data_IF_769941239941
#
_entry.id   IF_769941239941
#
_cell.length_a   1.000
_cell.length_b   1.000
_cell.length_c   1.000
_cell.angle_alpha   90.00
_cell.angle_beta   90.00
_cell.angle_gamma   90.00
#
_symmetry.space_group_name_H-M   'P 1'
#
loop_
_entity.id
_entity.type
_entity.pdbx_description
1 polymer ?
#
# COMPACT_ATOMS: atom_id res chain seq x y z
N UNK A 1 20.68 6.48 12.84
CA UNK A 1 21.04 8.21 12.87
C UNK A 1 21.75 8.28 14.24
N UNK A 2 22.83 9.03 14.13
CA UNK A 2 24.25 9.29 15.19
C UNK A 2 24.27 11.13 15.15
N UNK A 3 23.79 11.42 16.50
CA UNK A 3 24.07 13.18 17.43
C UNK A 3 25.47 13.79 17.20
N UNK A 4 25.84 14.27 17.55
CA UNK A 4 26.85 14.87 17.82
C UNK A 4 28.26 14.09 18.65
N UNK A 5 26.66 13.21 19.53
CA UNK A 5 27.16 13.02 21.03
C UNK A 5 27.66 11.16 20.69
N UNK A 6 27.50 10.69 19.81
CA UNK A 6 27.38 9.45 19.50
C UNK A 6 26.00 8.57 20.06
N UNK A 7 25.03 9.32 20.42
CA UNK A 7 23.44 8.53 20.88
C UNK A 7 23.30 8.12 19.49
N UNK A 8 22.78 6.59 19.11
CA UNK A 8 21.65 5.71 17.92
C UNK A 8 20.58 5.59 18.46
N UNK A 9 19.92 6.42 17.71
CA UNK A 9 18.11 6.51 17.88
C UNK A 9 17.78 5.45 16.57
N UNK A 10 17.16 4.65 17.30
CA UNK A 10 16.19 3.96 16.71
C UNK A 10 15.24 4.97 15.99
N UNK A 11 15.00 4.85 14.40
CA UNK A 11 14.15 5.68 13.76
C UNK A 11 12.78 4.64 13.28
N UNK A 12 11.76 4.69 13.80
CA UNK A 12 11.06 3.44 13.61
C UNK A 12 9.87 4.22 12.26
N UNK A 13 9.82 3.84 10.81
CA UNK A 13 8.32 4.20 10.08
C UNK A 13 7.78 2.47 10.41
N UNK A 14 6.25 3.31 10.17
CA UNK A 14 5.19 1.95 10.19
C UNK A 14 4.73 2.45 8.62
N UNK A 15 4.27 1.22 7.52
CA UNK A 15 3.29 1.65 6.71
C UNK A 15 2.25 0.32 6.80
N UNK A 16 1.58 0.37 6.07
CA UNK A 16 0.10 -1.10 5.57
C UNK A 16 0.91 -1.53 4.72
N UNK A 17 0.93 -2.35 4.54
CA UNK A 17 1.28 -3.57 3.87
C UNK A 17 0.20 -4.49 3.13
N UNK A 18 -0.01 -4.86 1.96
CA UNK A 18 -0.55 -6.11 1.90
C UNK A 18 -0.02 -6.86 0.49
N UNK A 19 -0.15 -8.13 1.54
CA UNK A 19 0.11 -9.32 0.65
C UNK A 19 -0.56 -9.50 -1.04
N UNK A 20 0.51 -9.68 -1.73
CA UNK A 20 0.16 -9.90 -3.40
C UNK A 20 -0.47 -10.84 -4.29
N UNK A 21 0.78 -12.05 -3.60
CA UNK A 21 1.00 -12.77 -4.10
C UNK A 21 1.94 -13.67 -3.25
N UNK A 22 1.67 -15.18 -3.81
CA UNK A 22 2.68 -16.31 -2.90
C UNK A 22 3.27 -16.85 -4.39
N UNK A 23 4.30 -17.21 -4.53
CA UNK A 23 5.04 -17.72 -5.60
C UNK A 23 5.40 -19.10 -5.28
N UNK A 24 5.27 -19.85 -3.85
CA UNK A 24 5.65 -20.72 -3.52
C UNK A 24 7.15 -21.05 -2.74
N UNK A 25 7.67 -19.91 -2.86
CA UNK A 25 9.12 -19.91 -2.06
C UNK A 25 8.80 -17.89 -1.11
N UNK A 26 7.98 -17.96 -1.10
CA UNK A 26 8.33 -16.34 -0.69
C UNK A 26 6.95 -15.70 -1.24
N UNK A 27 6.48 -15.29 0.28
CA UNK A 27 5.40 -14.00 -0.25
C UNK A 27 5.83 -12.62 -1.04
N UNK A 28 4.70 -11.89 -1.29
CA UNK A 28 5.20 -10.74 -1.71
C UNK A 28 3.92 -9.60 -1.38
N UNK A 29 4.59 -8.52 -0.67
CA UNK A 29 4.38 -7.38 -0.08
C UNK A 29 4.07 -5.86 -0.51
N UNK A 30 3.41 -5.53 -0.94
CA UNK A 30 3.32 -3.97 -1.64
C UNK A 30 2.80 -3.12 -0.73
N UNK A 31 3.81 -2.14 -0.29
CA UNK A 31 4.08 -1.52 0.83
C UNK A 31 4.36 0.23 -0.23
N UNK A 32 4.55 1.29 0.84
CA UNK A 32 5.12 2.70 0.28
C UNK A 32 7.05 2.63 0.49
N UNK A 33 7.60 2.99 -0.46
CA UNK A 33 8.69 2.91 0.03
C UNK A 33 9.39 3.81 0.67
N UNK A 34 8.77 4.87 1.32
CA UNK A 34 9.64 5.84 1.92
C UNK A 34 10.12 5.10 3.34
N UNK A 35 9.11 4.38 3.94
CA UNK A 35 9.87 3.67 5.23
C UNK A 35 10.28 2.61 5.54
N UNK A 36 10.80 1.91 4.30
CA UNK A 36 11.57 1.05 4.00
C UNK A 36 12.70 1.15 3.17
N UNK A 37 12.67 2.28 2.53
CA UNK A 37 14.06 2.74 1.60
C UNK A 37 15.94 2.30 2.62
N UNK A 38 15.21 3.26 3.41
CA UNK A 38 16.52 3.93 4.73
C UNK A 38 17.05 2.88 5.80
N UNK A 39 15.98 1.91 5.87
CA UNK A 39 16.32 0.91 6.91
C UNK A 39 17.05 -0.19 7.14
N UNK A 40 17.83 -0.88 7.89
CA UNK A 40 18.72 -1.54 7.99
C UNK A 40 17.85 -3.28 8.12
N UNK A 41 16.45 -3.54 8.94
CA UNK A 41 15.55 -4.21 8.97
C UNK A 41 14.28 -3.78 9.11
N UNK A 42 13.41 -5.13 8.18
CA UNK A 42 12.13 -4.52 8.21
C UNK A 42 11.44 -5.82 8.59
N UNK A 43 10.54 -5.36 9.72
CA UNK A 43 9.62 -6.70 10.31
C UNK A 43 7.61 -6.52 9.71
N UNK A 44 7.46 -7.58 9.24
CA UNK A 44 6.10 -7.47 8.70
C UNK A 44 5.52 -8.35 9.73
N UNK A 45 4.12 -7.54 10.28
CA UNK A 45 3.33 -7.97 11.28
C UNK A 45 2.21 -8.34 10.72
N UNK A 46 1.78 -9.76 10.97
CA UNK A 46 0.60 -10.24 10.16
C UNK A 46 -0.74 -10.14 11.10
N UNK A 47 -1.86 -10.31 10.56
CA UNK A 47 -2.87 -10.02 11.02
C UNK A 47 -3.01 -10.78 12.87
N UNK A 48 -3.07 -12.01 12.59
CA UNK A 48 -2.30 -12.99 14.13
C UNK A 48 -1.51 -12.72 15.21
N UNK A 49 -1.09 -10.74 15.20
CA UNK A 49 0.10 -10.58 15.33
C UNK A 49 1.71 -11.25 15.14
N UNK A 50 1.75 -12.31 14.55
CA UNK A 50 3.21 -13.09 14.38
C UNK A 50 4.00 -12.20 13.40
N UNK A 51 4.80 -12.09 13.57
CA UNK A 51 6.10 -11.12 12.70
C UNK A 51 7.02 -12.29 12.20
N UNK A 52 7.19 -11.50 10.66
CA UNK A 52 8.69 -12.20 10.17
C UNK A 52 9.39 -11.14 9.37
N UNK A 53 10.70 -11.48 9.42
CA UNK A 53 11.92 -10.65 8.36
C UNK A 53 11.17 -10.72 7.34
N UNK A 54 11.32 -9.66 6.44
CA UNK A 54 11.00 -9.15 5.15
C UNK A 54 12.44 -8.55 4.59
N UNK A 55 12.89 -8.53 3.45
CA UNK A 55 13.33 -7.84 2.14
C UNK A 55 12.94 -6.68 1.29
N UNK A 56 13.45 -5.67 1.08
CA UNK A 56 13.35 -5.08 -0.02
C UNK A 56 13.46 -5.40 -1.19
N UNK A 57 12.43 -6.46 -2.69
CA UNK A 57 12.81 -6.86 -3.62
C UNK A 57 12.74 -5.96 -4.74
N UNK A 58 12.13 -4.50 -4.76
CA UNK A 58 11.79 -4.16 -5.31
C UNK A 58 11.23 -2.59 -5.33
N UNK A 59 11.87 -1.49 -5.54
CA UNK A 59 11.36 -0.18 -5.56
C UNK A 59 11.25 0.19 -6.76
N UNK A 60 9.64 1.27 -6.66
CA UNK A 60 9.62 2.24 -7.63
C UNK A 60 9.61 3.65 -7.49
N UNK A 61 10.54 4.11 -7.66
CA UNK A 61 10.76 5.84 -7.34
C UNK A 61 9.32 6.61 -8.11
N UNK A 62 9.01 6.13 -9.35
CA UNK A 62 7.98 6.89 -9.65
C UNK A 62 6.40 7.25 -9.49
N UNK A 63 6.26 5.56 -8.57
CA UNK A 63 5.18 5.43 -7.77
C UNK A 63 5.34 5.81 -5.80
N UNK A 64 6.39 5.92 -6.07
CA UNK A 64 6.98 5.98 -4.43
C UNK A 64 6.33 4.30 -3.71
N UNK A 65 6.41 3.68 -4.33
CA UNK A 65 5.88 2.12 -4.02
C UNK A 65 7.09 1.39 -3.72
N UNK A 66 6.98 -0.14 -3.36
CA UNK A 66 7.86 -0.94 -2.76
C UNK A 66 7.40 -2.74 -2.88
N UNK A 67 7.97 -3.55 -3.05
CA UNK A 67 7.57 -4.93 -3.46
C UNK A 67 8.89 -5.18 -2.34
N UNK A 68 7.92 -6.29 -1.05
CA UNK A 68 8.68 -6.80 -0.04
C UNK A 68 8.38 -7.89 -0.25
N UNK A 69 9.82 -9.06 -0.04
CA UNK A 69 9.52 -10.33 0.17
C UNK A 69 9.66 -10.72 1.28
N UNK A 70 9.20 -12.45 1.72
CA UNK A 70 9.00 -12.64 2.84
C UNK A 70 9.15 -14.62 2.40
N UNK A 71 10.27 -14.72 2.90
CA UNK A 71 10.59 -16.16 2.97
C UNK A 71 9.59 -17.02 3.79
N UNK A 72 8.94 -17.99 3.03
CA UNK A 72 7.86 -18.73 3.19
C UNK A 72 8.18 -19.91 4.62
N UNK A 73 9.27 -20.07 4.55
CA UNK A 73 9.94 -20.57 5.93
C UNK A 73 10.44 -19.29 7.36
N UNK A 74 10.16 -18.45 6.70
CA UNK A 74 9.73 -17.01 7.85
C UNK A 74 8.58 -17.06 8.34
N UNK A 75 7.47 -17.62 7.99
CA UNK A 75 6.01 -17.83 8.26
C UNK A 75 5.76 -19.15 9.11
N UNK A 76 5.24 -19.07 10.10
CA UNK A 76 4.69 -20.22 10.96
C UNK A 76 3.59 -20.84 10.06
N UNK A 77 3.31 -22.17 10.14
CA UNK A 77 2.21 -22.86 9.69
C UNK A 77 0.62 -22.17 9.94
N UNK A 78 0.82 -21.56 11.59
CA UNK A 78 -0.30 -21.52 11.82
C UNK A 78 -0.84 -20.05 11.48
N UNK A 79 -0.04 -19.11 10.67
CA UNK A 79 0.10 -17.87 10.39
C UNK A 79 -0.23 -18.04 8.78
N UNK A 80 0.93 -18.96 8.38
CA UNK A 80 0.40 -19.25 6.60
C UNK A 80 -1.12 -20.12 6.99
N UNK A 81 -1.92 -20.31 7.74
CA UNK A 81 -3.29 -20.69 7.59
C UNK A 81 -4.01 -20.09 7.69
N UNK A 82 -3.91 -18.49 8.37
CA UNK A 82 -4.67 -17.45 8.43
C UNK A 82 -4.66 -16.37 7.07
N UNK A 83 -3.47 -16.37 6.58
CA UNK A 83 -3.37 -15.21 5.69
C UNK A 83 -3.55 -15.43 4.16
N UNK A 84 -3.98 -14.96 3.60
CA UNK A 84 -4.13 -15.36 2.22
C UNK A 84 -3.58 -13.72 0.98
N UNK A 85 -3.38 -14.12 0.30
CA UNK A 85 -3.24 -13.19 -0.88
C UNK A 85 -4.31 -11.79 -1.30
N UNK A 86 -4.27 -11.39 -1.50
CA UNK A 86 -5.25 -9.90 -2.25
C UNK A 86 -5.85 -10.23 -3.16
N UNK A 87 -7.04 -10.25 -3.27
CA UNK A 87 -7.55 -9.96 -4.96
C UNK A 87 -7.02 -8.50 -5.60
N UNK A 88 -6.54 -8.78 -6.79
CA UNK A 88 -6.61 -7.09 -7.43
C UNK A 88 -7.67 -7.30 -8.65
N UNK A 89 -7.89 -6.44 -8.39
CA UNK A 89 -9.76 -6.50 -8.96
C UNK A 89 -8.92 -5.25 -10.35
N UNK A 90 -9.40 -4.62 -10.74
CA UNK A 90 -9.46 -3.44 -12.01
C UNK A 90 -9.55 -1.75 -11.47
N UNK A 91 -8.59 -0.49 -12.08
CA UNK A 91 -9.32 0.69 -12.05
C UNK A 91 -9.79 0.70 -13.34
N UNK A 92 -9.65 0.07 -14.23
CA UNK A 92 -9.74 0.56 -15.44
C UNK A 92 -11.00 1.02 -15.62
N UNK A 93 -12.67 0.62 -15.10
CA UNK A 93 -14.06 1.00 -15.88
C UNK A 93 -14.21 2.39 -15.50
N UNK A 94 -15.16 2.63 -16.39
CA UNK A 94 -15.87 4.14 -16.54
C UNK A 94 -17.36 4.25 -15.25
N UNK A 95 -17.60 3.29 -14.52
CA UNK A 95 -18.52 3.29 -13.46
C UNK A 95 -17.57 3.42 -12.27
N UNK A 96 -16.40 3.68 -12.17
CA UNK A 96 -15.56 3.69 -10.81
C UNK A 96 -16.24 4.86 -10.43
N UNK A 97 -15.71 6.11 -10.58
CA UNK A 97 -16.29 7.22 -10.10
C UNK A 97 -17.75 7.16 -9.94
N UNK A 98 -18.24 7.54 -8.70
CA UNK A 98 -19.55 7.22 -8.27
C UNK A 98 -19.40 6.23 -7.42
N UNK A 99 -18.49 4.85 -7.67
CA UNK A 99 -19.23 3.59 -6.95
C UNK A 99 -18.56 3.77 -5.26
N UNK A 100 -18.86 3.13 -4.71
CA UNK A 100 -18.60 2.71 -3.04
C UNK A 100 -17.47 2.19 -3.13
N UNK A 101 -16.68 2.89 -2.06
CA UNK A 101 -15.08 2.20 -1.73
C UNK A 101 -15.13 1.99 -0.75
N UNK A 102 -13.99 1.38 0.19
CA UNK A 102 -13.32 1.02 1.19
C UNK A 102 -11.75 1.12 1.41
N UNK A 103 -11.61 1.97 2.28
CA UNK A 103 -10.10 2.10 2.45
C UNK A 103 -10.08 1.59 3.55
N UNK A 104 -8.74 0.42 3.45
CA UNK A 104 -8.11 -0.61 4.81
C UNK A 104 -7.08 0.01 4.91
N UNK A 105 -6.51 -0.14 6.36
CA UNK A 105 -5.05 -0.24 6.74
C UNK A 105 -4.74 1.24 7.65
N UNK A 106 -4.35 2.36 6.98
CA UNK A 106 -4.22 3.25 8.34
C UNK A 106 -4.51 4.33 7.29
N UNK A 107 -5.80 4.70 6.62
CA UNK A 107 -6.09 5.10 6.03
C UNK A 107 -6.02 6.67 6.93
N UNK A 108 -6.76 7.34 8.06
CA UNK A 108 -6.38 8.23 8.73
C UNK A 108 -5.71 8.31 9.97
N UNK A 109 -4.39 7.03 9.79
CA UNK A 109 -3.02 7.48 10.80
C UNK A 109 -2.92 6.57 11.34
N UNK A 110 -4.38 5.56 11.91
CA UNK A 110 -4.74 4.42 12.66
C UNK A 110 -4.71 3.31 12.17
N UNK A 111 -3.82 2.13 12.87
CA UNK A 111 -3.66 1.12 12.38
C UNK A 111 -4.76 0.67 12.74
N UNK A 112 -5.42 -0.70 11.51
CA UNK A 112 -6.43 -1.36 11.37
C UNK A 112 -7.79 -0.70 11.14
N UNK A 113 -8.21 0.42 10.50
CA UNK A 113 -9.02 1.10 10.43
C UNK A 113 -9.99 0.88 9.13
N UNK A 114 -10.86 0.77 8.98
CA UNK A 114 -11.66 0.02 8.13
C UNK A 114 -12.47 1.67 7.84
N UNK A 115 -12.80 2.09 6.56
CA UNK A 115 -13.42 3.60 6.18
C UNK A 115 -14.29 3.37 5.11
N UNK A 116 -15.15 4.14 4.83
CA UNK A 116 -16.34 3.51 3.90
C UNK A 116 -16.44 5.03 2.89
N UNK A 117 -16.58 5.38 1.61
CA UNK A 117 -17.51 6.04 0.92
C UNK A 117 -17.06 5.91 -0.23
N UNK A 118 -17.08 7.20 -1.30
CA UNK A 118 -17.33 6.77 -2.69
C UNK A 118 -15.98 7.45 -3.31
N UNK A 119 -15.56 6.69 -4.39
CA UNK A 119 -14.70 7.16 -5.35
C UNK A 119 -15.54 8.36 -5.74
N UNK A 120 -14.86 9.85 -5.94
CA UNK A 120 -14.92 11.16 -6.75
C UNK A 120 -15.01 11.10 -8.13
N UNK A 121 -13.37 10.66 -8.18
CA UNK A 121 -12.71 10.56 -9.52
C UNK A 121 -12.26 9.58 -10.01
N UNK A 122 -11.86 8.63 -11.23
CA UNK A 122 -10.70 8.09 -11.42
C UNK A 122 -10.29 8.42 -12.60
N UNK A 123 -10.50 9.53 -13.47
CA UNK A 123 -10.29 10.28 -14.72
C UNK A 123 -9.11 10.84 -14.79
N UNK A 124 -8.44 11.13 -13.70
CA UNK A 124 -7.23 12.12 -13.91
C UNK A 124 -6.05 11.22 -13.75
N UNK A 125 -4.99 11.24 -14.40
CA UNK A 125 -4.18 10.40 -15.27
C UNK A 125 -3.07 10.94 -14.37
N UNK A 126 -1.82 11.02 -13.81
CA UNK A 126 -0.58 11.38 -13.68
C UNK A 126 0.41 10.56 -14.74
N UNK A 127 0.99 11.50 -15.64
CA UNK A 127 1.95 11.46 -16.13
C UNK A 127 3.33 11.65 -15.60
N UNK A 128 4.36 10.32 -15.72
CA UNK A 128 5.76 10.19 -15.58
C UNK A 128 6.02 9.98 -16.63
N UNK A 129 7.33 10.00 -16.54
CA UNK A 129 8.95 10.17 -17.68
C UNK A 129 8.33 9.11 -18.33
N UNK A 130 7.64 7.79 -17.64
CA UNK A 130 7.74 6.53 -18.32
C UNK A 130 6.57 5.28 -18.34
N UNK A 131 5.63 6.24 -17.77
CA UNK A 131 3.81 5.53 -17.33
C UNK A 131 3.06 6.77 -17.27
N UNK A 132 1.90 5.98 -16.67
CA UNK A 132 0.57 6.73 -16.60
C UNK A 132 0.00 6.19 -15.57
N UNK A 133 -0.33 6.67 -14.62
CA UNK A 133 -0.67 6.07 -13.54
C UNK A 133 -2.90 6.47 -13.05
N UNK A 134 -3.35 6.19 -13.18
CA UNK A 134 -4.73 6.78 -12.86
C UNK A 134 -4.69 6.78 -11.00
N UNK A 135 -4.81 8.27 -11.32
CA UNK A 135 -5.19 9.02 -9.91
C UNK A 135 -6.79 8.59 -9.45
N UNK A 136 -7.46 7.61 -8.47
CA UNK A 136 -8.83 6.79 -7.42
C UNK A 136 -9.00 8.57 -6.91
N UNK A 137 -9.32 9.49 -6.94
CA UNK A 137 -9.71 10.23 -5.45
C UNK A 137 -10.87 9.96 -4.78
N UNK A 138 -11.20 9.98 -3.34
CA UNK A 138 -12.20 9.53 -2.76
C UNK A 138 -12.89 10.70 -1.89
N UNK A 139 -14.11 10.29 -1.17
CA UNK A 139 -14.69 11.16 0.08
C UNK A 139 -14.49 10.84 1.53
N UNK A 140 -13.55 9.87 1.59
CA UNK A 140 -12.75 9.94 2.32
C UNK A 140 -11.88 10.07 3.58
N UNK A 141 -12.40 11.10 4.22
CA UNK A 141 -11.25 11.83 5.26
C UNK A 141 -10.10 11.17 5.53
N UNK A 142 -8.63 11.69 5.57
CA UNK A 142 -7.32 10.53 6.07
C UNK A 142 -6.62 12.01 6.25
N UNK A 143 -5.51 10.89 6.77
CA UNK A 143 -4.19 11.41 6.84
C UNK A 143 -3.23 11.78 6.23
N UNK A 144 -2.54 12.82 6.21
CA UNK A 144 -1.16 12.77 4.97
C UNK A 144 -0.63 11.58 4.82
N UNK A 145 -0.18 10.90 6.76
CA UNK A 145 0.62 10.25 6.40
C UNK A 145 -0.26 8.56 6.47
N UNK A 146 -1.76 8.99 5.61
CA UNK A 146 -2.29 7.51 5.12
C UNK A 146 -1.66 6.37 4.72
N UNK A 147 -1.59 5.52 4.46
CA UNK A 147 -1.30 4.38 3.89
C UNK A 147 -1.98 2.77 4.32
N UNK A 148 -2.24 2.35 3.06
CA UNK A 148 -3.19 1.00 2.83
C UNK A 148 -4.05 0.86 1.18
N UNK A 149 -4.93 0.19 1.52
CA UNK A 149 -5.37 0.00 0.11
C UNK A 149 -6.48 0.56 -0.15
N UNK A 150 -7.53 0.35 -1.14
CA UNK A 150 -9.12 0.81 -1.59
C UNK A 150 -8.97 -0.48 -2.07
N UNK A 151 -10.25 -0.77 -1.73
CA UNK A 151 -11.06 -2.06 -1.81
C UNK A 151 -12.58 -2.01 -2.95
N UNK A 152 -12.97 -2.57 -3.97
CA UNK A 152 -14.01 -1.98 -3.95
C UNK A 152 -15.49 -3.52 -2.88
N UNK A 153 -16.69 -3.13 -3.16
CA UNK A 153 -17.83 -4.16 -2.59
C UNK A 153 -17.33 -5.59 -2.82
N UNK A 154 -16.52 -6.02 -3.28
CA UNK A 154 -16.09 -7.58 -3.94
C UNK A 154 -15.20 -7.61 -2.96
N UNK A 155 -14.49 -7.01 -2.18
CA UNK A 155 -13.24 -7.38 -1.91
C UNK A 155 -12.02 -7.17 -2.74
N UNK A 156 -12.11 -6.51 -3.93
CA UNK A 156 -10.56 -6.50 -4.57
C UNK A 156 -10.10 -5.37 -4.43
N UNK A 157 -8.93 -5.15 -4.29
CA UNK A 157 -7.86 -3.88 -4.32
C UNK A 157 -7.85 -3.04 -5.23
N UNK A 158 -8.50 -2.16 -5.77
CA UNK A 158 -8.59 -1.36 -7.02
C UNK A 158 -7.55 -0.17 -6.66
N UNK A 159 -6.77 -0.09 -5.81
CA UNK A 159 -6.13 1.15 -5.61
C UNK A 159 -4.90 0.59 -4.41
N UNK A 160 -3.46 1.63 -4.34
CA UNK A 160 -3.10 1.89 -3.27
C UNK A 160 -2.81 3.36 -2.98
N UNK A 161 -3.22 3.33 -1.30
CA UNK A 161 -3.23 4.63 -0.83
C UNK A 161 -1.86 5.18 -1.21
N UNK A 162 -2.01 6.57 -1.89
CA UNK A 162 -0.52 7.29 -1.77
C UNK A 162 -1.19 9.03 -1.69
N UNK A 163 -0.94 10.09 -0.76
CA UNK A 163 -1.54 10.87 -0.28
C UNK A 163 -0.46 12.41 -1.11
N UNK A 164 0.60 11.55 -2.06
CA UNK A 164 2.22 12.67 -2.32
C UNK A 164 1.19 13.25 -3.86
N UNK A 165 -0.05 13.12 -4.47
CA UNK A 165 -0.76 13.58 -5.21
C UNK A 165 -2.22 14.24 -5.18
N UNK A 166 -2.47 14.37 -4.01
CA UNK A 166 -3.93 15.03 -3.76
C UNK A 166 -3.40 16.66 -4.63
N UNK A 167 -4.51 17.34 -4.60
CA UNK A 167 -4.65 18.30 -5.25
C UNK A 167 -4.61 19.44 -4.06
N UNK A 168 -4.57 20.70 -4.27
CA UNK A 168 -4.50 21.65 -2.98
C UNK A 168 -5.97 21.64 -2.59
N UNK A 169 -5.99 21.68 -1.20
CA UNK A 169 -7.35 21.71 -0.77
C UNK A 169 -7.67 20.56 -0.53
N UNK A 170 -7.16 19.41 -1.27
CA UNK A 170 -7.65 18.01 -0.72
C UNK A 170 -7.20 17.31 0.00
N UNK A 171 -5.65 17.76 1.20
CA UNK A 171 -5.00 17.39 1.76
C UNK A 171 -5.48 15.70 2.52
N UNK A 172 -6.16 16.02 2.54
CA UNK A 172 -6.73 15.05 3.84
C UNK A 172 -7.76 14.73 3.28
N UNK A 173 -8.60 14.17 2.04
CA UNK A 173 -9.10 13.09 1.98
C UNK A 173 -8.21 12.44 0.66
N UNK A 174 -8.08 10.95 1.15
CA UNK A 174 -7.77 9.15 0.43
C UNK A 174 -7.52 9.61 -0.94
N UNK A 175 -6.69 10.01 -1.53
CA UNK A 175 -6.48 9.22 -3.10
C UNK A 175 -5.50 8.00 -2.87
N UNK A 176 -5.55 7.00 -4.28
CA UNK A 176 -4.75 6.13 -4.49
C UNK A 176 -4.76 5.70 -5.68
N UNK A 177 -3.27 5.32 -6.05
CA UNK A 177 -3.14 5.01 -7.54
C UNK A 177 -3.40 3.54 -7.95
N UNK A 178 -4.29 3.36 -8.84
CA UNK A 178 -4.88 2.94 -9.56
C UNK A 178 -4.32 1.46 -9.79
N UNK A 179 -4.99 0.48 -9.26
CA UNK A 179 -4.18 -1.05 -9.48
C UNK A 179 -4.25 -1.58 -10.78
N UNK A 180 -4.97 -0.98 -11.30
CA UNK A 180 -4.32 -1.80 -13.53
C UNK A 180 -3.20 -1.37 -13.93
N UNK A 181 -2.50 -0.02 -13.25
CA UNK A 181 -1.67 0.01 -13.98
C UNK A 181 -0.18 -0.37 -13.44
N UNK A 182 -0.34 -0.40 -11.83
CA UNK A 182 0.52 -0.95 -10.87
C UNK A 182 0.57 -2.32 -11.52
N UNK A 183 -0.13 -3.11 -11.94
CA UNK A 183 -0.14 -4.81 -11.81
C UNK A 183 0.74 -4.94 -13.04
N UNK A 184 1.13 -4.22 -14.06
CA UNK A 184 2.09 -4.23 -15.20
C UNK A 184 3.32 -3.68 -14.95
N UNK A 185 3.98 -3.55 -13.47
CA UNK A 185 4.63 -2.96 -12.94
C UNK A 185 5.14 -3.91 -11.58
N UNK A 186 4.10 -4.83 -11.10
CA UNK A 186 4.66 -5.83 -10.28
C UNK A 186 4.68 -7.35 -10.89
N UNK A 187 4.46 -7.14 -12.21
CA UNK A 187 3.99 -8.69 -12.86
C UNK A 187 5.51 -8.86 -14.04
N UNK A 188 6.37 -7.65 -13.71
CA UNK A 188 7.82 -7.46 -14.52
C UNK A 188 9.04 -8.04 -13.46
#
# INVERSE_FOLDING_TARGET
DRDWFDNMYESKGQATGVLIANNGREYLVLTAAEPVQTVETISVTFCDNSQAKAEVKMTDPTTGLAVLAIENKEIGDGTRDVITTAVLGSSNYASLTGSPVIALGSPAGVKGSVIYGVATSSGNLLNTVDSRYRLITTDIYGSHSGSGVLINLQGQVIGVIDQGYNADGMENMISALGISELKTTIER
#
